data_IF_609740411615
#
_entry.id   IF_609740411615
#
_cell.length_a   1.000
_cell.length_b   1.000
_cell.length_c   1.000
_cell.angle_alpha   90.00
_cell.angle_beta   90.00
_cell.angle_gamma   90.00
#
_symmetry.space_group_name_H-M   'P 1'
#
loop_
_entity.id
_entity.type
_entity.pdbx_description
1 polymer ?
#
# COMPACT_ATOMS: atom_id res chain seq x y z
N UNK A 1 -7.45 2.03 41.01
CA UNK A 1 -7.50 2.45 39.45
C UNK A 1 -6.23 3.06 39.16
N UNK A 2 -5.81 2.84 38.03
CA UNK A 2 -4.70 4.11 37.32
C UNK A 2 -4.71 5.34 37.16
N UNK A 3 -4.22 6.19 37.63
CA UNK A 3 -5.00 7.46 36.84
C UNK A 3 -5.00 7.46 35.62
N UNK A 4 -4.63 7.01 34.42
CA UNK A 4 -5.56 6.89 33.02
C UNK A 4 -6.74 6.05 33.05
N UNK A 5 -6.85 4.64 33.63
CA UNK A 5 -7.95 4.07 34.00
C UNK A 5 -8.90 5.17 34.34
N UNK A 6 -9.05 6.10 35.47
CA UNK A 6 -9.62 7.00 36.38
C UNK A 6 -10.21 7.87 34.98
N UNK A 7 -9.12 8.56 34.49
CA UNK A 7 -9.22 9.54 33.15
C UNK A 7 -9.95 8.94 32.17
N UNK A 8 -9.70 7.66 31.66
CA UNK A 8 -10.79 7.25 30.48
C UNK A 8 -12.16 6.86 31.35
N UNK A 9 -12.63 5.89 31.88
CA UNK A 9 -13.75 5.59 33.01
C UNK A 9 -14.66 7.10 33.21
N UNK A 10 -14.28 8.09 34.04
CA UNK A 10 -14.60 9.46 34.05
C UNK A 10 -14.98 10.35 33.05
N UNK A 11 -14.21 10.20 31.94
CA UNK A 11 -14.71 11.09 30.72
C UNK A 11 -15.45 10.13 29.76
N UNK A 12 -15.18 8.77 29.63
CA UNK A 12 -16.36 8.37 29.35
C UNK A 12 -18.06 8.02 29.89
N UNK A 13 -18.05 8.38 31.44
CA UNK A 13 -19.33 8.41 31.68
C UNK A 13 -19.81 10.09 31.53
N UNK A 14 -19.17 10.74 31.65
CA UNK A 14 -19.13 12.39 31.55
C UNK A 14 -20.02 12.05 30.08
N UNK A 15 -19.60 12.01 29.38
CA UNK A 15 -20.02 11.69 27.82
C UNK A 15 -21.69 11.26 27.61
N UNK A 16 -21.25 9.88 28.05
CA UNK A 16 -22.15 9.07 28.17
C UNK A 16 -23.93 9.61 28.62
N UNK A 17 -23.25 10.54 29.77
CA UNK A 17 -24.75 11.57 30.24
C UNK A 17 -24.87 12.67 29.74
N UNK A 18 -24.08 12.97 28.71
CA UNK A 18 -24.28 13.80 27.69
C UNK A 18 -24.86 14.11 26.15
N UNK A 19 -25.02 12.27 26.08
CA UNK A 19 -25.68 11.86 24.98
C UNK A 19 -24.35 10.95 24.16
N UNK A 20 -23.38 10.76 24.26
CA UNK A 20 -22.24 10.67 23.30
C UNK A 20 -21.22 9.63 24.03
N UNK A 21 -20.28 9.99 23.29
CA UNK A 21 -19.27 9.45 23.26
C UNK A 21 -17.99 10.27 23.26
N UNK A 22 -16.69 10.07 24.39
CA UNK A 22 -15.59 10.97 24.20
C UNK A 22 -14.64 10.43 22.83
N UNK A 23 -14.19 10.73 22.01
CA UNK A 23 -13.17 10.28 21.31
C UNK A 23 -11.99 10.70 22.02
N UNK A 24 -11.32 9.64 22.87
CA UNK A 24 -9.72 9.32 23.11
C UNK A 24 -9.20 8.75 22.65
N UNK A 25 -8.23 9.13 21.86
CA UNK A 25 -6.94 8.28 21.15
C UNK A 25 -5.87 7.84 22.34
N UNK A 26 -5.42 6.76 22.24
CA UNK A 26 -4.44 6.30 23.16
C UNK A 26 -3.73 7.46 24.08
N UNK A 27 -2.93 7.88 22.37
CA UNK A 27 -1.20 9.21 22.99
C UNK A 27 -1.70 10.09 23.24
N UNK A 28 -2.89 10.83 23.42
CA UNK A 28 -3.74 12.28 23.91
C UNK A 28 -3.99 11.44 25.04
N UNK A 29 -4.49 10.87 25.26
CA UNK A 29 -4.86 10.08 27.08
C UNK A 29 -3.37 10.37 27.70
N UNK A 30 -2.91 9.24 27.29
CA UNK A 30 -1.06 9.14 27.84
C UNK A 30 -0.40 11.02 27.93
N UNK A 31 -0.18 11.38 27.10
CA UNK A 31 -0.06 12.94 27.30
C UNK A 31 -1.14 13.26 28.69
N UNK A 32 -2.38 13.45 28.20
CA UNK A 32 -3.20 14.07 29.43
C UNK A 32 -2.93 13.65 30.91
N UNK A 33 -2.60 12.46 30.58
CA UNK A 33 -2.05 11.19 32.57
C UNK A 33 -1.29 12.02 32.77
N UNK A 34 -0.09 12.63 31.87
CA UNK A 34 1.24 12.72 32.41
C UNK A 34 1.16 14.63 32.29
N UNK A 35 0.35 14.96 32.34
CA UNK A 35 0.09 16.22 33.02
C UNK A 35 -0.76 16.66 33.88
N UNK A 36 -1.17 15.80 34.74
CA UNK A 36 -2.22 15.86 35.97
C UNK A 36 -1.68 14.62 36.89
N UNK A 37 -1.50 15.26 38.40
CA UNK A 37 -0.99 14.56 39.39
C UNK A 37 -2.46 13.19 40.20
N UNK A 38 -3.18 14.14 40.24
CA UNK A 38 -5.12 14.55 40.97
C UNK A 38 -6.05 14.84 39.88
N UNK A 39 -5.98 14.02 38.74
CA UNK A 39 -7.20 13.85 38.17
C UNK A 39 -8.68 14.20 38.24
N UNK A 40 -9.05 15.51 37.66
CA UNK A 40 -10.31 16.04 37.75
C UNK A 40 -10.96 16.49 36.40
N UNK A 41 -11.76 15.01 36.03
CA UNK A 41 -12.62 14.81 35.09
C UNK A 41 -13.60 16.23 34.99
N UNK A 42 -13.42 17.07 33.91
CA UNK A 42 -14.61 18.25 33.60
C UNK A 42 -15.41 18.31 32.21
N UNK A 43 -16.80 18.69 32.02
CA UNK A 43 -17.18 18.40 30.43
C UNK A 43 -17.55 20.35 30.68
N UNK A 44 -17.39 20.59 29.37
CA UNK A 44 -17.51 21.87 28.76
C UNK A 44 -18.14 22.31 27.55
N UNK A 45 -18.90 23.26 27.30
CA UNK A 45 -19.38 23.69 26.15
C UNK A 45 -18.49 24.63 25.22
N UNK A 46 -19.21 24.28 23.54
CA UNK A 46 -18.55 25.83 22.85
C UNK A 46 -20.54 25.91 22.43
N UNK A 47 -20.51 26.96 21.60
CA UNK A 47 -21.52 27.61 20.70
C UNK A 47 -21.37 26.61 19.94
N UNK A 48 -23.05 26.19 19.38
CA UNK A 48 -23.63 25.71 18.46
C UNK A 48 -22.85 25.62 16.81
N UNK A 49 -22.83 27.03 16.59
CA UNK A 49 -22.60 27.59 15.48
C UNK A 49 -21.40 26.79 14.85
N UNK A 50 -20.38 26.63 15.74
CA UNK A 50 -19.36 26.22 15.63
C UNK A 50 -19.59 25.14 14.53
N UNK A 51 -20.50 24.17 14.70
CA UNK A 51 -20.66 22.63 13.96
C UNK A 51 -21.09 22.86 12.54
N UNK A 52 -21.02 24.38 12.34
CA UNK A 52 -21.16 23.95 10.90
C UNK A 52 -19.94 24.24 10.37
N UNK A 53 -18.38 24.57 10.57
CA UNK A 53 -17.25 24.22 10.27
C UNK A 53 -17.01 22.61 10.23
N UNK A 54 -16.60 21.95 9.43
CA UNK A 54 -16.19 20.17 9.09
C UNK A 54 -15.51 19.71 10.62
N UNK A 55 -15.74 19.16 11.05
CA UNK A 55 -15.21 18.65 12.33
C UNK A 55 -14.12 18.28 12.74
N UNK A 56 -13.29 17.73 11.86
CA UNK A 56 -11.91 17.41 11.82
C UNK A 56 -10.92 19.01 12.09
N UNK A 57 -11.52 19.59 11.38
CA UNK A 57 -10.84 21.25 11.72
C UNK A 57 -11.04 21.34 13.50
N UNK A 58 -12.08 21.60 13.85
CA UNK A 58 -13.03 21.83 14.92
C UNK A 58 -11.64 20.91 16.34
N UNK A 59 -11.87 19.59 16.18
CA UNK A 59 -11.14 18.34 16.55
C UNK A 59 -9.78 18.49 16.78
N UNK A 60 -8.98 18.93 15.34
CA UNK A 60 -7.59 19.44 15.17
C UNK A 60 -7.30 20.47 16.68
N UNK A 61 -7.63 21.50 16.85
CA UNK A 61 -7.96 22.59 18.08
C UNK A 61 -8.22 21.76 18.81
N UNK A 62 -9.40 21.02 19.13
CA UNK A 62 -9.31 20.93 20.28
C UNK A 62 -8.56 19.39 21.24
N UNK A 63 -8.13 19.19 20.25
CA UNK A 63 -6.69 17.42 20.49
C UNK A 63 -5.35 18.03 20.33
N UNK A 64 -4.96 19.09 19.32
CA UNK A 64 -3.91 19.45 19.38
C UNK A 64 -3.48 21.12 20.50
N UNK A 65 -4.08 21.78 20.65
CA UNK A 65 -3.51 22.76 20.97
C UNK A 65 -4.19 22.70 22.93
N UNK A 66 -5.31 21.99 23.17
CA UNK A 66 -6.14 21.86 24.18
C UNK A 66 -5.65 20.97 24.88
N UNK A 67 -5.91 19.87 24.42
CA UNK A 67 -5.62 18.41 25.20
C UNK A 67 -7.07 18.29 25.80
N UNK A 68 -7.89 18.35 24.91
CA UNK A 68 -9.45 18.06 25.33
C UNK A 68 -10.04 17.05 24.37
N UNK A 69 -10.57 16.00 25.22
CA UNK A 69 -11.43 15.05 24.32
C UNK A 69 -12.69 15.42 23.86
N UNK A 70 -13.22 15.81 22.35
CA UNK A 70 -14.76 15.61 21.89
C UNK A 70 -15.32 15.14 21.90
N UNK A 71 -16.43 14.66 21.88
CA UNK A 71 -17.66 14.09 21.98
C UNK A 71 -18.51 13.80 20.80
N UNK A 72 -18.75 13.10 20.73
CA UNK A 72 -19.70 12.69 19.48
C UNK A 72 -21.14 11.62 19.70
N UNK A 73 -22.29 11.91 19.29
CA UNK A 73 -23.25 11.37 19.30
C UNK A 73 -23.01 9.73 18.57
N UNK A 74 -24.16 9.29 18.86
CA UNK A 74 -24.12 8.15 18.51
C UNK A 74 -24.22 7.93 17.11
N UNK A 75 -24.34 8.41 15.91
CA UNK A 75 -24.49 8.54 14.36
C UNK A 75 -23.19 8.85 14.03
N UNK A 76 -22.13 9.27 14.91
CA UNK A 76 -20.66 9.91 14.68
C UNK A 76 -20.32 11.33 14.35
N UNK A 77 -21.64 11.88 14.83
CA UNK A 77 -21.26 13.68 14.23
C UNK A 77 -21.03 14.44 15.76
N UNK A 78 -20.25 15.40 15.71
CA UNK A 78 -19.45 16.11 16.49
C UNK A 78 -20.64 16.94 17.51
N UNK A 79 -20.79 16.61 18.85
CA UNK A 79 -21.52 17.78 19.56
C UNK A 79 -20.75 19.14 20.05
N UNK A 80 -21.51 19.90 20.38
CA UNK A 80 -21.22 20.93 21.11
C UNK A 80 -20.45 20.76 22.58
N UNK A 81 -19.91 20.01 22.74
CA UNK A 81 -19.17 19.55 24.19
C UNK A 81 -18.07 19.45 24.17
N UNK A 82 -16.95 19.00 25.26
CA UNK A 82 -15.64 18.56 24.86
C UNK A 82 -15.62 18.02 26.73
N UNK A 83 -14.25 17.10 26.84
CA UNK A 83 -13.83 16.76 28.25
C UNK A 83 -12.50 17.12 28.08
N UNK A 84 -12.19 18.00 29.23
CA UNK A 84 -10.72 18.56 29.51
C UNK A 84 -10.65 17.80 31.05
N UNK A 85 -9.55 17.92 31.66
CA UNK A 85 -8.60 17.35 32.93
C UNK A 85 -8.22 18.11 33.83
N UNK A 86 -8.45 18.56 34.59
CA UNK A 86 -7.98 19.65 36.03
C UNK A 86 -6.92 18.93 37.05
N UNK A 87 -6.02 19.87 37.58
CA UNK A 87 -5.42 19.49 38.17
C UNK A 87 -6.26 19.66 39.55
N UNK A 88 -7.30 20.69 39.54
CA UNK A 88 -8.18 21.34 40.69
C UNK A 88 -8.95 20.86 40.85
N UNK A 89 -9.60 20.16 41.70
CA UNK A 89 -10.86 19.78 41.86
C UNK A 89 -11.81 20.40 43.47
N UNK A 90 -12.27 21.64 43.10
CA UNK A 90 -13.07 22.49 43.73
C UNK A 90 -14.67 22.02 44.07
N UNK A 91 -14.85 22.52 45.28
CA UNK A 91 -16.21 22.12 45.23
C UNK A 91 -17.88 22.73 44.00
N UNK A 92 -17.05 23.66 43.95
CA UNK A 92 -17.71 24.35 42.35
C UNK A 92 -16.87 24.75 41.62
N UNK A 93 -16.70 24.08 40.25
CA UNK A 93 -15.91 23.83 39.68
C UNK A 93 -16.31 24.90 38.47
N UNK A 94 -17.68 25.67 38.49
CA UNK A 94 -18.21 26.60 37.49
C UNK A 94 -16.82 27.22 36.44
N UNK A 95 -16.40 28.16 37.67
CA UNK A 95 -15.21 28.83 37.00
C UNK A 95 -14.05 28.45 35.78
N UNK A 96 -13.92 27.25 36.80
CA UNK A 96 -13.05 26.25 35.74
C UNK A 96 -13.28 25.90 34.27
N UNK A 97 -14.49 26.00 34.34
CA UNK A 97 -15.50 24.88 33.79
C UNK A 97 -15.49 26.34 32.38
N UNK A 98 -15.88 27.26 32.67
CA UNK A 98 -16.20 28.77 31.78
C UNK A 98 -14.88 29.27 31.38
N UNK A 99 -13.74 29.56 31.94
CA UNK A 99 -12.64 29.43 31.33
C UNK A 99 -11.91 28.35 30.41
N UNK A 100 -12.16 27.27 30.51
CA UNK A 100 -11.99 26.80 29.32
C UNK A 100 -12.78 27.04 28.02
N UNK A 101 -14.03 27.18 28.72
CA UNK A 101 -14.91 27.71 27.31
C UNK A 101 -14.69 28.59 26.95
N UNK A 102 -14.13 29.70 27.42
CA UNK A 102 -13.80 30.51 26.69
C UNK A 102 -12.30 31.01 26.14
N UNK A 103 -11.10 29.99 26.59
CA UNK A 103 -10.13 29.68 26.17
C UNK A 103 -10.28 29.01 24.58
N UNK A 104 -11.28 28.17 24.50
CA UNK A 104 -11.32 27.54 22.83
C UNK A 104 -11.91 28.57 21.98
N UNK A 105 -12.71 29.36 22.79
CA UNK A 105 -13.59 29.90 21.94
C UNK A 105 -13.12 30.85 20.37
N UNK A 106 -12.04 31.33 20.97
CA UNK A 106 -10.78 32.27 19.78
C UNK A 106 -10.38 31.32 18.98
N UNK A 107 -10.17 30.08 19.06
CA UNK A 107 -9.44 28.95 18.01
C UNK A 107 -10.48 29.45 17.29
N UNK A 108 -11.75 28.32 17.95
CA UNK A 108 -12.83 27.75 16.70
C UNK A 108 -13.07 28.97 16.16
N UNK A 109 -12.94 30.38 16.32
CA UNK A 109 -13.66 31.31 15.91
C UNK A 109 -12.65 31.62 14.30
N UNK A 110 -11.19 31.36 14.80
CA UNK A 110 -10.47 31.38 13.69
C UNK A 110 -10.99 30.19 12.81
N UNK A 111 -11.19 29.10 12.82
CA UNK A 111 -11.41 28.30 12.16
C UNK A 111 -12.62 28.24 11.58
N UNK A 112 -13.44 28.77 12.13
CA UNK A 112 -15.07 29.17 11.41
C UNK A 112 -14.84 30.51 10.29
N UNK A 113 -13.76 31.60 10.58
CA UNK A 113 -13.41 32.62 9.72
C UNK A 113 -12.81 31.86 8.41
N UNK A 114 -12.03 31.10 8.74
CA UNK A 114 -11.07 30.64 7.58
C UNK A 114 -12.05 29.68 6.72
N UNK A 115 -12.76 29.03 6.87
CA UNK A 115 -13.55 27.72 6.28
C UNK A 115 -14.43 29.04 5.63
N UNK A 116 -15.33 29.83 6.80
CA UNK A 116 -16.16 30.50 5.79
C UNK A 116 -15.66 31.35 4.87
N UNK A 117 -14.34 31.98 5.08
CA UNK A 117 -13.01 32.40 3.88
C UNK A 117 -13.25 32.20 2.42
N UNK A 118 -12.64 30.36 2.85
CA UNK A 118 -12.63 29.77 1.72
C UNK A 118 -13.68 29.57 1.12
N UNK A 119 -15.36 29.40 1.49
CA UNK A 119 -15.86 28.94 0.64
C UNK A 119 -16.48 30.13 -0.35
N UNK A 120 -15.92 31.54 -0.08
CA UNK A 120 -16.40 32.28 -1.11
C UNK A 120 -15.83 32.18 -2.55
N UNK A 121 -14.53 31.05 -2.81
CA UNK A 121 -13.90 30.75 -4.16
C UNK A 121 -13.97 29.31 -3.84
N UNK A 122 -14.54 29.01 -5.35
CA UNK A 122 -14.69 27.27 -5.99
C UNK A 122 -13.05 26.64 -5.50
N UNK A 123 -13.41 25.27 -5.01
CA UNK A 123 -11.65 24.86 -5.08
C UNK A 123 -11.20 24.83 -6.17
N UNK A 124 -11.70 24.39 -7.67
CA UNK A 124 -11.82 24.09 -8.85
C UNK A 124 -10.79 25.98 -9.32
N UNK A 125 -11.09 26.88 -8.56
CA UNK A 125 -10.52 28.17 -8.88
C UNK A 125 -9.52 28.11 -8.35
N UNK A 126 -8.61 26.85 -7.43
CA UNK A 126 -7.31 27.64 -6.07
C UNK A 126 -6.53 26.61 -7.75
N UNK A 127 -6.77 25.73 -8.43
CA UNK A 127 -5.83 25.50 -9.49
C UNK A 127 -4.95 26.27 -9.88
N UNK A 128 -4.84 27.04 -10.27
CA UNK A 128 -3.72 28.08 -10.94
C UNK A 128 -2.58 28.47 -9.74
N UNK A 129 -3.18 28.39 -8.57
CA UNK A 129 -2.65 29.54 -7.54
C UNK A 129 -0.99 28.28 -7.50
N UNK A 130 -1.34 27.31 -7.61
CA UNK A 130 -0.54 25.73 -7.73
C UNK A 130 0.83 25.73 -8.34
N UNK A 131 1.11 26.58 -8.98
CA UNK A 131 2.05 26.92 -9.79
C UNK A 131 3.09 28.03 -9.07
N UNK A 132 2.20 28.77 -7.80
CA UNK A 132 3.22 29.09 -6.65
C UNK A 132 3.96 28.41 -6.26
N UNK A 133 3.43 27.01 -6.35
CA UNK A 133 4.21 26.44 -5.07
C UNK A 133 4.92 25.39 -5.57
N UNK A 134 6.66 25.26 -5.39
CA UNK A 134 7.51 24.69 -5.91
C UNK A 134 7.16 22.96 -5.40
N UNK A 135 7.12 22.36 -6.24
CA UNK A 135 6.97 20.41 -5.39
C UNK A 135 8.52 20.54 -5.18
N UNK A 136 9.65 19.95 -6.69
CA UNK A 136 10.62 20.00 -6.13
C UNK A 136 11.15 20.42 -7.71
N UNK A 137 12.65 21.21 -7.03
CA UNK A 137 13.23 22.06 -8.49
C UNK A 137 13.72 22.01 -9.74
N UNK A 138 13.80 20.40 -9.73
CA UNK A 138 14.10 19.83 -11.55
C UNK A 138 12.47 19.37 -11.92
N UNK A 139 11.41 19.24 -11.00
CA UNK A 139 10.50 18.44 -11.45
C UNK A 139 9.01 19.53 -11.32
N UNK A 140 9.49 20.65 -11.27
CA UNK A 140 8.54 21.64 -11.07
C UNK A 140 7.40 21.97 -10.23
N UNK A 141 6.66 22.48 -10.27
CA UNK A 141 5.64 23.15 -9.57
C UNK A 141 4.70 22.14 -8.56
N UNK A 142 3.58 22.03 -8.23
CA UNK A 142 2.51 21.53 -7.44
C UNK A 142 1.32 21.78 -8.35
N UNK A 143 1.23 22.14 -9.92
CA UNK A 143 0.80 22.28 -10.58
C UNK A 143 1.40 21.12 -11.94
N UNK A 144 2.49 21.57 -11.79
CA UNK A 144 3.08 20.53 -12.87
C UNK A 144 2.63 18.52 -12.55
N UNK A 145 2.68 18.72 -10.85
CA UNK A 145 2.29 17.37 -10.67
C UNK A 145 1.03 16.99 -10.46
N UNK A 146 0.32 17.98 -10.48
CA UNK A 146 -1.15 17.51 -10.49
C UNK A 146 -1.78 17.71 -11.95
N UNK A 147 -1.34 18.15 -12.95
CA UNK A 147 -1.17 17.88 -14.52
C UNK A 147 -0.78 15.70 -14.79
N UNK A 148 0.34 15.40 -14.11
CA UNK A 148 0.67 14.29 -14.07
C UNK A 148 -0.59 13.64 -13.52
N UNK A 149 -0.79 13.88 -12.43
CA UNK A 149 -1.41 12.82 -11.76
C UNK A 149 -2.92 12.76 -12.47
N UNK A 150 -3.77 13.75 -13.24
CA UNK A 150 -4.79 14.06 -13.27
C UNK A 150 -4.57 12.64 -14.83
N UNK A 151 -3.68 13.01 -15.49
CA UNK A 151 -3.54 12.08 -16.77
C UNK A 151 -3.09 10.44 -16.58
N UNK A 152 -2.31 9.94 -15.36
CA UNK A 152 -1.95 9.11 -14.66
C UNK A 152 -3.25 8.29 -14.14
N UNK A 153 -4.18 8.99 -12.98
CA UNK A 153 -5.05 8.59 -12.61
C UNK A 153 -6.08 7.72 -13.66
N UNK A 154 -6.14 9.21 -14.34
CA UNK A 154 -7.02 8.36 -15.58
C UNK A 154 -6.67 7.13 -16.07
N UNK A 155 -5.34 7.07 -16.66
CA UNK A 155 -4.78 5.38 -17.04
C UNK A 155 -5.13 4.49 -16.07
N UNK A 156 -4.90 4.72 -14.85
CA UNK A 156 -4.87 4.08 -13.71
C UNK A 156 -6.42 3.36 -13.76
N UNK A 157 -7.31 4.33 -13.57
CA UNK A 157 -8.86 3.83 -14.09
C UNK A 157 -9.43 3.12 -14.96
N UNK A 158 -9.05 3.13 -15.94
CA UNK A 158 -8.99 2.17 -17.82
C UNK A 158 -8.73 0.88 -16.90
N UNK A 159 -7.62 1.20 -16.40
CA UNK A 159 -6.60 -0.72 -16.41
C UNK A 159 -7.47 -1.28 -14.88
N UNK A 160 -7.78 -0.50 -13.61
CA UNK A 160 -9.01 -1.37 -13.10
C UNK A 160 -10.28 -1.06 -12.52
N UNK A 161 -10.65 -0.49 -14.22
CA UNK A 161 -12.57 -0.76 -14.25
C UNK A 161 -12.86 -0.01 -13.35
N UNK A 162 -12.37 1.55 -13.25
CA UNK A 162 -13.02 2.98 -12.47
C UNK A 162 -13.57 3.80 -13.10
N UNK A 163 -14.17 4.98 -12.75
CA UNK A 163 -14.75 5.85 -13.83
C UNK A 163 -13.65 6.60 -14.04
N UNK A 164 -12.91 6.64 -15.25
CA UNK A 164 -11.67 7.51 -15.97
C UNK A 164 -12.26 9.55 -15.90
N UNK A 165 -13.18 9.30 -15.76
CA UNK A 165 -13.91 10.78 -15.69
C UNK A 165 -13.72 11.42 -14.27
N UNK A 166 -13.97 10.59 -13.95
CA UNK A 166 -14.31 10.48 -12.10
C UNK A 166 -12.90 10.92 -11.76
N UNK A 167 -12.05 10.18 -12.25
CA UNK A 167 -10.66 9.45 -11.59
C UNK A 167 -9.22 10.91 -12.48
N UNK A 168 -9.63 11.39 -13.55
CA UNK A 168 -9.32 12.65 -13.87
C UNK A 168 -9.65 13.57 -13.19
N UNK A 169 -11.13 13.64 -12.85
CA UNK A 169 -11.38 14.98 -12.10
C UNK A 169 -10.72 15.06 -10.54
N UNK A 170 -11.14 14.27 -9.99
CA UNK A 170 -9.97 14.13 -8.87
C UNK A 170 -9.10 14.62 -9.01
N UNK A 171 -7.90 13.88 -9.64
CA UNK A 171 -7.02 13.88 -10.08
C UNK A 171 -6.31 15.28 -10.25
N UNK A 172 -7.29 16.24 -10.81
CA UNK A 172 -6.84 17.59 -11.54
C UNK A 172 -6.99 18.55 -9.95
N UNK A 173 -8.16 17.80 -9.04
CA UNK A 173 -8.56 18.52 -7.65
C UNK A 173 -7.89 18.44 -6.68
N UNK A 174 -7.03 16.96 -6.63
CA UNK A 174 -6.00 17.03 -5.72
C UNK A 174 -5.14 17.34 -4.81
N UNK A 175 -4.53 18.35 -5.51
CA UNK A 175 -3.83 19.66 -4.52
C UNK A 175 -4.38 20.43 -4.17
N UNK A 176 -5.54 21.21 -4.27
CA UNK A 176 -6.61 22.43 -4.78
C UNK A 176 -6.65 22.84 -2.76
N UNK A 177 -6.30 22.11 -2.02
CA UNK A 177 -6.70 22.21 -1.04
C UNK A 177 -5.65 22.71 0.10
N UNK A 178 -4.48 22.55 -0.73
CA UNK A 178 -3.27 23.34 0.10
C UNK A 178 -3.41 24.35 -0.30
N UNK A 179 -4.15 25.26 -1.14
CA UNK A 179 -4.14 26.64 -1.09
C UNK A 179 -5.21 27.30 -0.23
N UNK A 180 -5.79 26.56 0.37
CA UNK A 180 -6.86 27.27 1.12
C UNK A 180 -6.41 27.26 2.52
N UNK A 181 -7.14 28.66 3.26
CA UNK A 181 -6.54 29.31 4.56
C UNK A 181 -6.78 27.82 6.00
N UNK A 182 -7.76 27.32 5.49
CA UNK A 182 -7.95 26.04 6.59
C UNK A 182 -6.70 25.06 6.41
N UNK A 183 -6.41 24.69 5.35
CA UNK A 183 -4.71 23.94 5.17
C UNK A 183 -3.50 25.06 5.60
N UNK A 184 -3.54 25.88 5.62
CA UNK A 184 -2.64 26.70 5.87
C UNK A 184 -2.64 26.60 7.17
N UNK A 185 -3.12 27.10 8.26
CA UNK A 185 -3.30 27.22 9.68
C UNK A 185 -3.37 26.08 9.90
N UNK A 186 -4.00 24.89 9.50
CA UNK A 186 -4.26 23.02 9.85
C UNK A 186 -4.15 22.23 8.78
N UNK A 187 -2.78 21.97 8.51
CA UNK A 187 -1.77 21.47 8.01
C UNK A 187 -2.01 19.86 7.66
N UNK A 188 -2.51 19.16 9.05
CA UNK A 188 -3.06 18.05 9.30
C UNK A 188 -4.63 17.76 8.47
N UNK A 189 -5.30 18.79 8.13
CA UNK A 189 -6.69 18.65 7.67
C UNK A 189 -6.69 18.81 6.16
N UNK A 190 -5.51 17.94 5.69
CA UNK A 190 -5.43 18.07 3.61
C UNK A 190 -5.85 16.85 3.49
N UNK A 191 -6.58 16.68 2.11
CA UNK A 191 -7.01 15.77 1.59
C UNK A 191 -8.77 16.06 2.19
N UNK A 192 -8.86 16.19 3.61
CA UNK A 192 -10.13 15.93 4.46
C UNK A 192 -10.68 17.45 3.90
N UNK A 193 -10.00 18.84 4.04
CA UNK A 193 -10.49 19.80 3.51
C UNK A 193 -11.03 20.03 2.48
N UNK A 194 -10.60 19.22 1.27
CA UNK A 194 -10.34 19.24 -0.37
C UNK A 194 -11.52 18.43 -0.31
N UNK A 195 -12.03 17.23 0.08
CA UNK A 195 -13.02 16.54 0.20
C UNK A 195 -14.75 17.77 0.43
N UNK A 196 -14.38 18.28 1.72
CA UNK A 196 -15.41 19.42 1.95
C UNK A 196 -15.90 20.16 1.25
N UNK A 197 -14.73 20.85 0.93
CA UNK A 197 -14.71 22.08 -0.73
C UNK A 197 -15.88 21.29 -1.99
N UNK A 198 -15.10 20.11 -2.28
CA UNK A 198 -15.58 19.33 -3.35
C UNK A 198 -16.87 19.24 -3.34
N UNK A 199 -17.63 18.87 -1.95
CA UNK A 199 -19.04 18.54 -1.75
C UNK A 199 -19.76 20.08 -2.02
N UNK A 200 -19.46 20.75 -1.08
CA UNK A 200 -20.03 21.88 -1.08
C UNK A 200 -19.78 22.83 -3.09
N UNK A 201 -18.99 22.42 -3.48
CA UNK A 201 -19.12 22.79 -4.76
C UNK A 201 -19.74 22.28 -5.98
N UNK A 202 -20.35 20.75 -5.51
CA UNK A 202 -21.55 20.38 -6.24
C UNK A 202 -20.39 19.07 -6.84
N UNK A 203 -19.13 18.99 -6.79
CA UNK A 203 -18.23 17.82 -7.38
C UNK A 203 -18.88 16.62 -7.00
N UNK A 204 -18.80 15.45 -7.86
CA UNK A 204 -19.28 13.87 -7.97
C UNK A 204 -19.00 13.36 -6.20
N UNK A 205 -19.59 12.82 -5.78
CA UNK A 205 -19.39 12.14 -3.85
C UNK A 205 -17.84 11.49 -4.36
N UNK A 206 -17.75 10.34 -5.33
CA UNK A 206 -16.74 9.72 -5.63
C UNK A 206 -15.86 10.57 -5.98
N UNK A 207 -15.40 11.69 -6.53
CA UNK A 207 -14.60 12.73 -6.80
C UNK A 207 -13.90 13.24 -5.25
N UNK A 208 -15.19 13.76 -4.31
CA UNK A 208 -14.76 14.46 -3.49
C UNK A 208 -14.30 13.51 -2.00
N UNK A 209 -14.56 12.56 -2.35
CA UNK A 209 -13.90 11.22 -1.54
C UNK A 209 -12.54 11.07 -1.92
N UNK A 210 -12.43 10.72 -2.89
CA UNK A 210 -10.90 10.65 -3.61
C UNK A 210 -9.93 11.69 -3.16
N UNK A 211 -10.56 12.75 -3.01
CA UNK A 211 -9.72 14.13 -2.67
C UNK A 211 -9.21 13.54 -1.27
N UNK A 212 -10.23 13.35 -0.11
CA UNK A 212 -9.12 12.76 0.98
C UNK A 212 -8.49 11.39 0.96
N UNK A 213 -9.06 10.35 0.45
CA UNK A 213 -8.33 9.27 0.22
C UNK A 213 -7.09 8.95 -0.58
N UNK A 214 -6.96 9.73 -1.60
CA UNK A 214 -5.77 10.05 -1.96
C UNK A 214 -4.34 9.89 -1.32
N UNK A 215 -4.09 10.29 -0.21
CA UNK A 215 -3.06 10.15 0.53
C UNK A 215 -2.84 8.53 1.26
N UNK A 216 -3.93 8.08 1.01
CA UNK A 216 -4.31 6.39 1.76
C UNK A 216 -3.35 5.83 1.29
N UNK A 217 -2.75 4.66 1.89
CA UNK A 217 -2.37 4.36 3.14
C UNK A 217 -1.39 5.52 3.75
N UNK A 218 -1.33 6.59 4.37
CA UNK A 218 -0.66 7.15 5.04
C UNK A 218 0.33 7.02 5.83
N UNK A 219 0.50 6.06 6.40
CA UNK A 219 1.52 5.13 7.58
C UNK A 219 1.16 3.65 7.27
N UNK A 220 2.41 3.01 8.30
CA UNK A 220 1.49 1.17 8.05
C UNK A 220 0.58 0.67 9.00
N UNK A 221 -0.16 -0.25 8.31
CA UNK A 221 -1.50 -0.78 8.79
C UNK A 221 -2.69 0.32 8.64
N UNK A 222 -2.51 1.52 7.91
CA UNK A 222 -3.73 2.32 8.21
C UNK A 222 -4.42 1.90 6.59
N UNK A 223 -5.79 2.27 6.85
CA UNK A 223 -7.13 2.14 5.63
C UNK A 223 -6.32 2.42 4.44
N UNK A 224 -6.59 1.17 3.38
CA UNK A 224 -7.02 1.59 1.98
C UNK A 224 -7.91 2.62 1.34
N UNK A 225 -7.57 2.67 0.12
CA UNK A 225 -9.05 4.05 -0.76
C UNK A 225 -10.15 2.59 -0.39
N UNK A 226 -11.17 4.01 -0.39
CA UNK A 226 -12.26 2.50 -0.25
C UNK A 226 -12.65 2.40 -2.07
N UNK A 227 -13.08 3.46 -2.36
CA UNK A 227 -13.54 3.77 -3.97
C UNK A 227 -12.38 3.25 -4.94
N UNK A 228 -12.78 2.63 -6.65
CA UNK A 228 -11.54 2.75 -7.32
C UNK A 228 -11.30 3.63 -7.68
N UNK A 229 -11.58 4.90 -7.84
CA UNK A 229 -11.86 6.14 -8.06
C UNK A 229 -10.57 7.05 -7.18
N UNK A 230 -10.82 6.39 -5.72
CA UNK A 230 -9.80 7.08 -5.12
C UNK A 230 -8.39 6.00 -4.76
N UNK A 231 -8.41 4.72 -5.42
CA UNK A 231 -7.53 4.03 -5.48
C UNK A 231 -6.57 4.39 -6.65
N UNK A 232 -7.04 4.79 -7.78
CA UNK A 232 -6.02 5.45 -8.84
C UNK A 232 -5.55 6.79 -8.84
N UNK A 233 -6.31 7.92 -8.25
CA UNK A 233 -5.13 8.92 -7.46
C UNK A 233 -4.49 8.55 -6.38
N UNK A 234 -4.65 7.88 -5.18
CA UNK A 234 -3.98 7.55 -4.51
C UNK A 234 -2.29 6.71 -4.93
N UNK A 235 -2.51 5.59 -6.15
CA UNK A 235 -1.46 5.14 -7.23
C UNK A 235 -0.71 6.67 -7.68
N UNK A 236 -1.54 7.03 -8.07
CA UNK A 236 -1.37 8.05 -9.46
C UNK A 236 -0.33 9.32 -8.46
N UNK A 237 -0.82 10.04 -7.30
CA UNK A 237 0.09 10.67 -6.66
C UNK A 237 1.78 9.78 -6.39
N UNK A 238 1.45 8.67 -5.89
CA UNK A 238 2.67 7.68 -5.47
C UNK A 238 3.27 7.02 -6.52
N UNK A 239 3.00 7.00 -7.68
CA UNK A 239 3.92 6.99 -8.57
C UNK A 239 4.28 7.92 -9.58
N UNK A 240 4.04 9.13 -9.35
CA UNK A 240 4.40 10.26 -9.93
C UNK A 240 5.46 10.85 -9.17
N UNK A 241 5.63 10.49 -7.39
CA UNK A 241 6.53 10.88 -6.68
C UNK A 241 7.75 9.69 -7.16
N UNK A 242 7.46 8.32 -6.82
CA UNK A 242 8.55 7.48 -6.96
C UNK A 242 9.16 7.78 -8.12
N UNK A 243 8.59 8.34 -9.34
CA UNK A 243 9.05 7.80 -10.73
C UNK A 243 9.85 9.42 -10.74
N UNK A 244 9.60 10.30 -10.51
CA UNK A 244 10.06 11.23 -10.65
C UNK A 244 11.25 12.14 -10.05
N UNK A 245 10.89 11.58 -8.16
CA UNK A 245 12.22 11.69 -7.37
C UNK A 245 14.01 10.95 -8.29
N UNK A 246 13.11 9.11 -8.55
CA UNK A 246 14.39 8.45 -9.13
C UNK A 246 14.88 8.79 -10.08
N UNK A 247 14.28 9.77 -11.29
CA UNK A 247 14.53 10.25 -12.61
C UNK A 247 15.35 11.22 -12.10
N UNK A 248 15.30 11.66 -10.93
CA UNK A 248 16.40 12.83 -11.12
C UNK A 248 17.35 12.64 -10.45
N UNK A 249 18.00 11.46 -10.06
CA UNK A 249 18.40 10.89 -9.22
C UNK A 249 18.77 10.91 -7.61
N UNK A 250 17.68 10.82 -6.84
CA UNK A 250 17.15 11.36 -5.78
C UNK A 250 16.63 10.28 -4.99
N UNK A 251 16.78 8.94 -5.51
CA UNK A 251 16.54 7.89 -4.92
C UNK A 251 17.02 7.89 -3.14
N UNK A 252 16.04 6.95 -2.30
CA UNK A 252 16.41 7.12 -0.79
C UNK A 252 17.87 6.35 -1.00
N UNK A 253 18.56 7.10 0.12
CA UNK A 253 20.40 6.25 0.20
C UNK A 253 20.32 6.07 1.94
N UNK A 254 20.92 4.66 2.77
CA UNK A 254 21.26 4.43 3.55
C UNK A 254 19.65 4.47 4.55
N UNK A 255 19.81 5.00 5.70
CA UNK A 255 18.21 5.96 6.78
C UNK A 255 17.48 6.32 5.78
N UNK A 256 18.17 7.09 5.27
CA UNK A 256 17.63 8.78 4.87
C UNK A 256 16.34 8.56 4.05
N UNK A 257 15.06 8.81 3.91
CA UNK A 257 14.14 8.87 3.14
C UNK A 257 13.39 10.25 3.08
N UNK A 258 13.96 11.27 2.46
CA UNK A 258 13.07 12.57 2.78
C UNK A 258 12.10 12.82 1.97
N UNK A 259 12.00 11.89 1.16
CA UNK A 259 10.50 12.03 -0.09
C UNK A 259 9.35 10.88 0.54
N UNK A 260 10.02 10.36 1.54
CA UNK A 260 8.86 8.88 1.86
C UNK A 260 9.03 8.19 1.11
N UNK A 261 9.79 7.69 0.19
CA UNK A 261 9.33 6.93 -1.10
C UNK A 261 9.70 4.98 -0.92
N UNK A 262 9.77 5.11 0.67
CA UNK A 262 9.78 3.59 0.97
C UNK A 262 7.87 3.81 1.65
N UNK A 263 7.46 4.17 2.05
CA UNK A 263 6.48 4.48 2.70
C UNK A 263 5.17 4.47 1.26
N UNK A 264 6.05 5.43 0.46
CA UNK A 264 4.82 5.34 -1.11
C UNK A 264 5.03 4.01 -1.71
N UNK A 265 6.15 3.44 -2.00
CA UNK A 265 5.88 2.53 -2.55
C UNK A 265 5.66 1.34 -1.84
N UNK A 266 5.61 1.27 -0.30
CA UNK A 266 4.65 0.05 0.17
C UNK A 266 3.10 0.48 0.35
N UNK A 267 2.88 1.54 0.39
CA UNK A 267 1.50 1.65 -0.23
C UNK A 267 0.91 1.53 -1.16
N UNK A 268 1.73 1.91 -2.55
CA UNK A 268 1.04 1.53 -3.86
C UNK A 268 1.02 0.21 -4.14
N UNK A 269 2.27 -0.79 -3.43
CA UNK A 269 1.94 -2.35 -3.42
C UNK A 269 0.85 -3.04 -2.23
N UNK A 270 0.89 -2.56 -1.36
CA UNK A 270 -0.58 -2.60 -0.75
C UNK A 270 -2.44 -2.25 -1.23
N UNK A 271 -2.14 -1.53 -1.44
CA UNK A 271 -3.20 -0.80 -2.64
C UNK A 271 -3.92 -1.87 -3.97
N UNK A 272 -2.64 -2.10 -4.49
CA UNK A 272 -2.39 -3.36 -5.39
C UNK A 272 -3.10 -4.73 -5.23
N UNK A 273 -2.36 -5.52 -4.39
CA UNK A 273 -2.36 -6.68 -3.54
C UNK A 273 -3.64 -6.66 -2.93
N UNK A 274 -3.79 -6.01 -2.12
CA UNK A 274 -4.96 -5.80 -0.93
C UNK A 274 -6.13 -5.89 -1.95
N UNK A 275 -6.45 -5.39 -2.88
CA UNK A 275 -7.88 -4.97 -4.14
C UNK A 275 -7.24 -5.79 -5.22
N UNK A 276 -6.39 -6.25 -5.29
CA UNK A 276 -6.45 -7.63 -6.22
C UNK A 276 -6.42 -7.31 -7.47
N UNK A 277 -5.82 -5.82 -7.85
CA UNK A 277 -5.95 -5.17 -8.91
C UNK A 277 -5.07 -5.59 -10.57
N UNK A 278 -5.42 -5.43 -11.39
CA UNK A 278 -4.74 -6.08 -12.53
C UNK A 278 -3.60 -5.28 -12.63
N UNK A 279 -2.34 -4.58 -12.10
CA UNK A 279 -1.69 -3.77 -12.56
C UNK A 279 -0.46 -4.29 -12.65
N UNK A 280 0.71 -3.65 -14.04
CA UNK A 280 1.92 -3.91 -13.92
C UNK A 280 2.77 -3.05 -13.36
N UNK A 281 3.68 -2.98 -12.34
CA UNK A 281 4.71 -2.14 -11.80
C UNK A 281 5.38 -1.70 -13.12
N UNK A 282 6.01 -1.96 -14.20
CA UNK A 282 6.58 -1.48 -15.57
C UNK A 282 5.91 -0.54 -15.84
N UNK A 283 4.75 -1.02 -16.48
CA UNK A 283 3.78 -0.26 -17.37
C UNK A 283 3.64 1.10 -16.54
N UNK A 284 3.17 1.05 -15.49
CA UNK A 284 2.46 2.31 -14.68
C UNK A 284 3.89 3.47 -14.31
N UNK A 285 5.22 2.71 -14.05
CA UNK A 285 6.42 3.17 -14.05
C UNK A 285 6.62 3.83 -15.87
N UNK A 286 6.82 3.29 -16.65
CA UNK A 286 6.83 3.66 -18.09
C UNK A 286 5.67 4.80 -18.13
N UNK A 287 4.47 4.87 -17.98
CA UNK A 287 3.21 5.66 -18.40
C UNK A 287 3.78 6.94 -17.53
N UNK A 288 4.22 6.77 -16.10
CA UNK A 288 4.44 8.34 -15.46
C UNK A 288 6.03 8.50 -16.05
N UNK A 289 6.49 8.20 -15.99
CA UNK A 289 8.28 8.53 -16.53
C UNK A 289 7.55 9.34 -18.25
N UNK A 290 7.21 8.85 -18.76
CA UNK A 290 6.37 9.64 -20.17
C UNK A 290 6.60 10.46 -19.62
N UNK A 291 5.13 11.28 -18.68
CA UNK A 291 4.51 12.56 -18.58
C UNK A 291 4.97 13.79 -17.73
N UNK A 292 6.44 12.92 -17.71
CA UNK A 292 8.08 14.15 -17.15
C UNK A 292 8.70 14.68 -18.37
N UNK A 293 8.28 14.16 -19.43
CA UNK A 293 9.05 14.36 -20.69
C UNK A 293 10.45 14.28 -20.66
N UNK A 294 11.12 15.20 -21.09
CA UNK A 294 13.05 15.57 -20.78
C UNK A 294 13.61 16.16 -18.98
N UNK A 295 12.40 15.67 -17.66
CA UNK A 295 13.06 16.08 -16.81
C UNK A 295 13.42 15.25 -15.86
N UNK A 296 13.55 13.82 -16.70
CA UNK A 296 14.32 12.69 -16.25
C UNK A 296 15.39 12.70 -16.48
N UNK A 297 16.51 12.42 -15.40
CA UNK A 297 17.98 12.24 -16.22
C UNK A 297 18.46 11.36 -16.00
N UNK A 298 17.80 9.92 -15.38
CA UNK A 298 18.09 8.46 -15.26
C UNK A 298 17.65 7.69 -16.41
N UNK A 299 18.05 7.37 -17.18
CA UNK A 299 17.85 6.56 -18.33
C UNK A 299 17.11 4.96 -17.82
N UNK A 300 17.39 4.77 -17.06
CA UNK A 300 16.96 3.59 -15.88
C UNK A 300 15.89 3.60 -14.76
N UNK A 301 15.26 4.52 -15.03
CA UNK A 301 14.31 4.79 -13.89
C UNK A 301 12.97 4.10 -13.58
N UNK A 302 12.86 3.29 -14.67
CA UNK A 302 11.89 2.36 -14.55
C UNK A 302 12.30 1.35 -14.07
N UNK A 303 13.66 0.42 -14.38
CA UNK A 303 14.09 -0.64 -13.70
C UNK A 303 14.53 -0.33 -12.46
N UNK A 304 14.94 1.04 -12.11
CA UNK A 304 14.97 1.43 -10.68
C UNK A 304 14.13 0.98 -9.41
N UNK A 305 13.15 2.02 -9.79
CA UNK A 305 11.77 1.96 -9.20
C UNK A 305 11.28 0.31 -9.18
N UNK A 306 11.37 -0.22 -10.30
CA UNK A 306 10.46 -1.43 -10.39
C UNK A 306 10.99 -2.35 -8.76
N UNK A 307 12.54 -2.61 -9.33
CA UNK A 307 13.64 -2.93 -7.94
C UNK A 307 13.45 -2.41 -6.79
N UNK A 308 13.62 -1.17 -6.75
CA UNK A 308 12.74 -0.67 -5.56
C UNK A 308 11.92 -1.17 -4.50
N UNK A 309 10.35 -1.32 -5.96
CA UNK A 309 9.40 -2.19 -5.21
C UNK A 309 9.34 -3.32 -4.67
N UNK A 310 9.50 -4.23 -5.78
CA UNK A 310 9.80 -5.85 -5.27
C UNK A 310 10.20 -5.67 -4.16
N UNK A 311 11.60 -4.84 -3.78
CA UNK A 311 12.84 -5.46 -2.67
C UNK A 311 12.15 -5.04 -1.11
N UNK A 312 10.40 -4.33 -1.56
CA UNK A 312 9.61 -4.09 -0.17
C UNK A 312 8.82 -5.22 -0.17
N UNK A 313 8.65 -6.33 -0.92
CA UNK A 313 7.54 -7.29 -0.59
C UNK A 313 9.01 -8.29 1.11
N UNK A 314 9.80 -8.59 0.38
CA UNK A 314 10.58 -8.96 1.71
C UNK A 314 10.15 -8.48 2.53
N UNK A 315 10.66 -7.26 3.69
CA UNK A 315 10.09 -6.82 5.03
C UNK A 315 8.60 -7.05 5.43
N UNK A 316 7.65 -6.55 4.17
CA UNK A 316 6.41 -7.05 4.47
C UNK A 316 5.96 -8.46 4.63
N UNK A 317 6.29 -9.68 3.98
CA UNK A 317 6.19 -10.73 3.69
C UNK A 317 6.72 -11.52 4.98
N UNK A 318 7.86 -10.73 5.52
CA UNK A 318 8.30 -11.29 6.24
C UNK A 318 7.41 -11.03 8.13
N UNK A 319 7.44 -9.46 7.99
CA UNK A 319 5.80 -9.28 9.16
C UNK A 319 5.10 -9.48 9.13
N UNK A 320 4.55 -10.74 8.16
CA UNK A 320 3.24 -11.31 8.21
C UNK A 320 3.45 -13.06 8.44
N UNK A 321 4.85 -13.10 8.87
CA UNK A 321 5.64 -14.59 9.23
C UNK A 321 5.90 -15.60 8.25
N UNK A 322 5.63 -15.13 6.84
CA UNK A 322 6.25 -15.88 5.80
C UNK A 322 7.61 -15.34 5.31
N UNK A 323 8.34 -17.39 5.76
CA UNK A 323 9.13 -17.83 4.87
C UNK A 323 10.67 -17.10 4.38
N UNK A 324 11.74 -16.84 4.40
CA UNK A 324 12.65 -16.10 3.65
C UNK A 324 12.97 -16.34 2.41
N UNK A 325 13.00 -17.87 2.29
CA UNK A 325 13.35 -18.66 1.22
C UNK A 325 12.05 -18.65 0.34
N UNK A 326 10.83 -18.66 0.59
CA UNK A 326 9.70 -18.74 -0.02
C UNK A 326 9.70 -17.66 -0.83
N UNK A 327 9.79 -16.48 -0.03
CA UNK A 327 10.12 -14.76 -0.88
C UNK A 327 11.24 -14.79 -1.46
N UNK A 328 12.28 -15.13 -1.26
CA UNK A 328 12.97 -15.15 -2.09
C UNK A 328 12.96 -16.03 -3.62
N UNK A 329 12.42 -17.10 -3.62
CA UNK A 329 12.31 -18.11 -4.57
C UNK A 329 11.22 -17.21 -5.71
N UNK A 330 10.12 -16.31 -5.02
CA UNK A 330 9.34 -15.67 -5.49
C UNK A 330 9.67 -14.58 -6.46
N UNK A 331 10.68 -14.26 -5.84
CA UNK A 331 11.69 -12.94 -6.27
C UNK A 331 12.87 -12.83 -7.36
N UNK A 332 12.92 -14.13 -7.47
CA UNK A 332 14.30 -14.98 -8.11
C UNK A 332 13.37 -14.86 -9.69
N UNK A 333 12.19 -14.79 -9.59
CA UNK A 333 11.44 -14.61 -10.97
C UNK A 333 11.17 -13.51 -11.46
N UNK A 334 11.51 -12.11 -10.49
CA UNK A 334 10.67 -11.19 -10.69
C UNK A 334 9.89 -10.70 -11.35
N UNK A 335 8.63 -11.63 -10.09
CA UNK A 335 7.10 -10.74 -11.34
C UNK A 335 6.79 -9.74 -10.90
N UNK A 336 6.61 -8.60 -11.91
CA UNK A 336 6.52 -7.11 -11.81
C UNK A 336 4.96 -6.57 -11.36
N UNK A 337 3.91 -7.85 -11.61
CA UNK A 337 2.48 -7.54 -11.28
C UNK A 337 2.20 -7.58 -9.21
N UNK A 338 2.35 -6.79 -8.89
CA UNK A 338 2.26 -7.44 -7.49
C UNK A 338 1.15 -8.17 -6.63
N UNK A 339 0.12 -8.14 -7.51
CA UNK A 339 -1.22 -9.28 -7.21
C UNK A 339 -0.51 -10.55 -7.37
N UNK A 340 0.24 -10.96 -8.77
CA UNK A 340 0.56 -12.26 -9.21
C UNK A 340 1.61 -12.59 -8.28
N UNK A 341 2.61 -11.78 -7.81
CA UNK A 341 3.32 -11.75 -6.64
C UNK A 341 2.95 -12.46 -5.36
N UNK A 342 1.78 -11.93 -5.18
CA UNK A 342 1.04 -12.36 -4.09
C UNK A 342 0.71 -13.65 -4.05
N UNK A 343 -0.13 -13.67 -5.11
CA UNK A 343 -0.57 -15.35 -5.50
C UNK A 343 1.07 -15.94 -6.06
N UNK A 344 1.71 -16.43 -6.19
CA UNK A 344 3.04 -16.73 -5.70
C UNK A 344 3.46 -17.33 -4.80
N UNK A 345 3.63 -16.11 -3.77
CA UNK A 345 3.95 -16.15 -2.37
C UNK A 345 2.91 -17.03 -1.71
N UNK A 346 1.99 -17.17 -1.63
CA UNK A 346 1.04 -17.86 -1.25
C UNK A 346 0.61 -20.11 -1.30
N UNK A 347 1.06 -19.49 -2.81
CA UNK A 347 1.11 -20.82 -3.18
C UNK A 347 2.78 -21.52 -3.13
N UNK A 348 3.17 -20.61 -3.21
CA UNK A 348 4.57 -21.36 -2.59
C UNK A 348 5.01 -21.74 -0.86
N UNK A 349 4.34 -20.78 -0.07
CA UNK A 349 4.12 -20.73 1.18
C UNK A 349 3.51 -22.27 1.50
N UNK A 350 2.43 -22.64 0.68
CA UNK A 350 1.48 -23.91 0.61
C UNK A 350 2.42 -25.37 0.19
N UNK A 351 2.84 -24.81 -0.87
CA UNK A 351 3.83 -26.32 -1.36
C UNK A 351 4.88 -26.30 -0.28
N UNK A 352 5.29 -25.47 0.71
CA UNK A 352 6.22 -26.09 1.37
C UNK A 352 5.68 -26.99 2.39
N UNK A 353 4.19 -27.08 2.71
CA UNK A 353 3.89 -27.58 3.86
C UNK A 353 3.57 -29.58 3.03
N UNK A 354 3.91 -29.34 2.35
CA UNK A 354 3.78 -30.77 1.15
C UNK A 354 4.60 -31.46 1.59
N UNK A 355 4.55 -33.24 2.17
CA UNK A 355 5.61 -33.72 2.36
C UNK A 355 6.61 -33.87 1.31
N UNK A 356 6.25 -33.56 -0.25
CA UNK A 356 7.04 -33.71 -0.90
C UNK A 356 7.75 -32.36 -1.33
N UNK A 357 8.00 -30.81 -0.43
CA UNK A 357 8.20 -30.39 -0.54
C UNK A 357 9.73 -30.16 -0.25
N UNK A 358 10.52 -30.37 0.45
CA UNK A 358 11.83 -30.47 0.55
C UNK A 358 12.19 -31.21 -0.23
N UNK A 359 11.76 -32.87 -0.21
CA UNK A 359 12.32 -33.66 -1.96
C UNK A 359 12.72 -33.22 -2.92
N UNK A 360 11.51 -32.12 -3.20
CA UNK A 360 11.71 -31.78 -4.65
C UNK A 360 12.56 -30.24 -4.54
N UNK A 361 12.55 -29.35 -3.78
CA UNK A 361 13.58 -28.38 -3.66
C UNK A 361 14.89 -28.74 -3.80
N UNK A 362 15.19 -29.74 -2.87
CA UNK A 362 16.87 -30.58 -3.35
C UNK A 362 16.59 -30.96 -4.82
N UNK A 363 15.87 -31.90 -5.48
CA UNK A 363 15.71 -32.57 -7.11
C UNK A 363 16.08 -31.02 -7.53
N UNK A 364 14.97 -30.05 -7.26
CA UNK A 364 15.25 -28.73 -8.42
C UNK A 364 16.76 -28.20 -8.25
N UNK A 365 17.05 -28.25 -6.88
CA UNK A 365 18.84 -27.57 -6.48
C UNK A 365 19.76 -28.41 -7.39
N UNK A 366 19.42 -29.92 -7.33
CA UNK A 366 20.72 -30.37 -7.91
C UNK A 366 20.60 -30.39 -9.76
N UNK A 367 18.94 -30.35 -10.38
CA UNK A 367 18.90 -29.90 -11.96
C UNK A 367 19.62 -28.75 -11.76
N UNK A 368 19.25 -27.47 -11.24
CA UNK A 368 19.79 -25.98 -11.49
C UNK A 368 21.09 -26.27 -11.57
N UNK A 369 21.81 -27.05 -10.98
CA UNK A 369 23.41 -27.23 -10.90
C UNK A 369 23.72 -27.94 -11.67
N UNK A 370 22.99 -28.66 -12.20
CA UNK A 370 23.65 -30.08 -13.50
C UNK A 370 23.41 -28.86 -15.02
N UNK A 371 22.34 -28.17 -15.07
CA UNK A 371 21.91 -27.49 -16.22
C UNK A 371 22.89 -26.15 -16.00
N UNK A 372 23.53 -26.04 -15.25
CA UNK A 372 24.35 -24.43 -14.93
C UNK A 372 25.79 -24.92 -15.80
N UNK A 373 25.92 -26.25 -15.55
CA UNK A 373 27.25 -26.59 -16.69
C UNK A 373 26.96 -27.09 -17.62
N UNK A 374 25.89 -27.06 -18.33
CA UNK A 374 25.52 -27.61 -19.75
C UNK A 374 25.96 -26.25 -21.05
N UNK A 375 27.54 -26.90 -21.55
CA UNK A 375 28.03 -25.73 -22.25
C UNK A 375 27.35 -25.55 -23.58
N UNK A 376 26.01 -26.24 -23.85
CA UNK A 376 25.18 -26.43 -25.31
C UNK A 376 23.55 -26.22 -25.06
N UNK A 377 23.34 -25.24 -25.93
CA UNK A 377 21.86 -25.29 -25.94
C UNK A 377 20.84 -26.64 -25.69
N UNK A 378 20.05 -26.22 -24.92
CA UNK A 378 19.58 -27.59 -24.56
C UNK A 378 18.32 -27.47 -25.39
N UNK A 379 18.12 -28.79 -26.31
CA UNK A 379 16.79 -29.03 -26.87
C UNK A 379 15.37 -29.52 -26.10
N UNK A 380 14.34 -30.08 -26.88
CA UNK A 380 13.47 -30.82 -26.57
C UNK A 380 13.47 -31.79 -26.20
N UNK A 381 12.70 -32.53 -25.59
CA UNK A 381 12.38 -33.61 -24.72
C UNK A 381 12.15 -35.07 -26.49
N UNK A 382 13.25 -35.95 -26.30
CA UNK A 382 12.77 -36.61 -27.60
C UNK A 382 12.64 -38.42 -27.00
N UNK A 383 10.89 -38.53 -26.82
CA UNK A 383 10.61 -39.98 -26.12
C UNK A 383 11.26 -41.12 -26.99
N UNK A 384 11.59 -41.13 -28.05
CA UNK A 384 12.05 -42.34 -28.58
C UNK A 384 14.05 -42.69 -28.06
N UNK A 385 14.32 -41.25 -28.15
CA UNK A 385 15.43 -41.28 -27.42
C UNK A 385 15.69 -41.62 -25.74
N UNK A 386 14.64 -41.77 -25.01
CA UNK A 386 14.75 -42.43 -23.66
C UNK A 386 15.23 -43.97 -23.83
N UNK A 387 15.63 -44.29 -23.49
CA UNK A 387 16.37 -46.01 -23.23
C UNK A 387 16.38 -46.31 -21.48
N UNK A 388 16.50 -45.98 -20.70
CA UNK A 388 16.04 -46.47 -19.39
C UNK A 388 14.15 -46.22 -19.21
N UNK A 389 13.76 -47.38 -18.20
CA UNK A 389 12.81 -46.61 -17.92
C UNK A 389 11.70 -45.67 -17.50
N UNK A 390 13.26 -45.48 -16.06
CA UNK A 390 13.20 -44.20 -15.54
C UNK A 390 12.76 -42.80 -16.15
N UNK A 391 13.76 -42.68 -17.24
CA UNK A 391 14.14 -41.58 -18.08
C UNK A 391 12.69 -41.58 -18.99
N UNK A 392 11.71 -42.34 -19.17
CA UNK A 392 10.91 -42.48 -19.78
C UNK A 392 9.71 -42.05 -19.42
N UNK A 393 9.71 -42.84 -18.04
CA UNK A 393 8.05 -42.30 -17.12
C UNK A 393 8.56 -40.61 -16.88
N UNK A 394 10.01 -40.29 -16.05
CA UNK A 394 10.12 -38.60 -16.35
C UNK A 394 9.47 -37.69 -17.31
N UNK A 395 10.02 -38.10 -18.59
CA UNK A 395 10.05 -37.25 -19.82
C UNK A 395 8.18 -37.74 -20.01
N UNK A 396 7.45 -38.38 -19.95
CA UNK A 396 6.45 -38.54 -19.90
C UNK A 396 5.30 -37.60 -19.18
N UNK A 397 5.59 -38.00 -17.67
CA UNK A 397 5.18 -36.75 -16.52
C UNK A 397 4.98 -35.36 -17.19
N UNK A 398 6.25 -35.23 -16.97
CA UNK A 398 6.69 -33.96 -17.40
C UNK A 398 5.76 -33.07 -18.44
N UNK A 399 6.04 -33.92 -20.09
CA UNK A 399 5.22 -33.29 -20.77
C UNK A 399 3.81 -33.56 -20.35
N UNK A 400 3.25 -34.53 -19.91
CA UNK A 400 1.87 -34.72 -19.47
C UNK A 400 1.42 -33.00 -18.70
N UNK A 401 2.22 -32.94 -17.23
CA UNK A 401 2.19 -32.20 -16.83
C UNK A 401 1.95 -30.34 -17.30
N UNK A 402 3.77 -30.82 -18.11
CA UNK A 402 3.20 -29.44 -19.27
C UNK A 402 1.98 -28.56 -19.27
N UNK A 403 1.47 -29.90 -20.15
CA UNK A 403 0.17 -29.58 -21.15
C UNK A 403 -1.06 -29.33 -19.75
N UNK A 404 -1.20 -30.08 -18.36
CA UNK A 404 -2.29 -29.76 -18.05
C UNK A 404 -2.16 -28.29 -16.97
N UNK A 405 -0.75 -28.28 -16.82
CA UNK A 405 -0.76 -27.07 -16.19
C UNK A 405 -0.55 -25.27 -16.72
N UNK A 406 -0.30 -25.28 -17.94
CA UNK A 406 -0.63 -23.74 -18.42
C UNK A 406 -2.39 -23.72 -18.21
N UNK A 407 -3.19 -24.28 -18.44
CA UNK A 407 -4.49 -23.26 -18.24
C UNK A 407 -4.43 -22.60 -16.93
N UNK A 408 -4.12 -23.40 -16.05
CA UNK A 408 -3.89 -23.19 -14.35
C UNK A 408 -2.87 -21.82 -14.22
N UNK A 409 -1.97 -21.94 -15.06
CA UNK A 409 -0.82 -20.79 -14.76
C UNK A 409 -1.12 -19.70 -15.40
N UNK A 410 -1.88 -19.39 -16.44
CA UNK A 410 -3.27 -18.40 -17.27
C UNK A 410 -3.96 -17.65 -15.95
N UNK A 411 -4.21 -18.54 -15.70
CA UNK A 411 -5.84 -18.12 -14.58
C UNK A 411 -5.13 -18.08 -13.38
N UNK A 412 -3.15 -17.86 -12.92
CA UNK A 412 -3.07 -17.52 -11.79
C UNK A 412 -3.10 -18.52 -10.60
N UNK A 413 -3.52 -19.57 -10.47
CA UNK A 413 -4.12 -20.96 -9.79
C UNK A 413 -2.61 -21.27 -9.32
N UNK A 414 -1.75 -21.00 -9.31
CA UNK A 414 -0.60 -21.08 -8.84
C UNK A 414 -0.18 -22.36 -7.51
N UNK A 415 -1.63 -22.60 -6.69
CA UNK A 415 -1.47 -23.53 -5.72
C UNK A 415 -1.87 -24.99 -6.11
N UNK A 416 -3.02 -25.36 -7.02
CA UNK A 416 -3.31 -26.20 -8.09
C UNK A 416 -1.98 -26.42 -8.98
N UNK A 417 -1.36 -25.72 -9.66
CA UNK A 417 0.19 -26.00 -10.51
C UNK A 417 1.23 -26.72 -9.40
N UNK A 418 1.68 -26.38 -8.14
CA UNK A 418 2.61 -26.83 -7.06
C UNK A 418 1.92 -28.09 -5.97
N UNK A 419 0.73 -28.20 -6.35
CA UNK A 419 0.27 -29.53 -6.01
C UNK A 419 0.12 -30.73 -7.15
N UNK A 420 0.32 -30.15 -8.17
CA UNK A 420 0.33 -31.50 -9.20
C UNK A 420 1.69 -31.73 -9.74
N UNK A 421 2.77 -30.72 -9.63
CA UNK A 421 3.68 -31.08 -9.47
C UNK A 421 4.50 -31.46 -8.48
N UNK A 422 3.99 -31.17 -7.09
CA UNK A 422 4.39 -32.04 -6.09
C UNK A 422 4.21 -33.71 -6.34
N UNK A 423 3.57 -34.13 -7.14
CA UNK A 423 3.23 -35.69 -7.95
C UNK A 423 4.33 -36.12 -8.31
N UNK A 424 5.29 -35.32 -9.00
CA UNK A 424 6.34 -35.85 -9.68
C UNK A 424 8.06 -36.09 -8.53
N UNK A 425 7.65 -36.48 -7.48
CA UNK A 425 8.14 -36.95 -6.59
C UNK A 425 8.98 -38.07 -6.96
N UNK A 426 8.20 -38.95 -7.38
CA UNK A 426 8.75 -40.39 -7.35
C UNK A 426 9.53 -40.62 -8.72
N UNK A 427 8.61 -40.16 -9.86
CA UNK A 427 9.25 -40.07 -11.28
C UNK A 427 10.57 -39.46 -10.98
N UNK A 428 11.06 -38.14 -10.09
CA UNK A 428 11.92 -37.75 -9.70
C UNK A 428 13.29 -38.22 -9.29
N UNK A 429 12.66 -38.67 -8.48
CA UNK A 429 13.78 -39.67 -7.47
C UNK A 429 13.92 -40.99 -8.03
N UNK A 430 13.10 -41.65 -8.86
CA UNK A 430 13.83 -42.75 -9.82
C UNK A 430 14.26 -42.45 -11.08
N UNK A 431 14.40 -41.31 -11.54
CA UNK A 431 15.30 -41.16 -12.52
C UNK A 431 16.24 -40.62 -11.85
N UNK A 432 16.78 -39.93 -10.41
CA UNK A 432 17.94 -39.41 -9.83
C UNK A 432 18.85 -41.07 -9.62
N UNK A 433 17.92 -41.84 -9.54
CA UNK A 433 18.55 -43.04 -8.59
C UNK A 433 18.83 -44.34 -9.63
N UNK A 434 18.16 -43.96 -11.00
CA UNK A 434 18.93 -45.38 -12.25
C UNK A 434 19.24 -44.74 -13.43
N UNK A 435 19.26 -43.34 -13.71
CA UNK A 435 19.98 -42.61 -14.65
C UNK A 435 20.81 -41.75 -14.75
N UNK A 436 22.31 -42.58 -14.96
CA UNK A 436 23.29 -41.24 -15.29
C UNK A 436 22.80 -40.20 -15.93
N UNK A 437 22.87 -39.58 -15.71
CA UNK A 437 22.67 -37.50 -16.74
C UNK A 437 23.87 -37.28 -17.67
N UNK A 438 25.00 -37.69 -17.00
CA UNK A 438 26.27 -37.44 -17.38
C UNK A 438 26.44 -38.69 -18.59
N UNK A 439 25.66 -39.15 -19.21
CA UNK A 439 26.14 -39.88 -19.98
C UNK A 439 27.27 -39.99 -21.23
N UNK A 440 28.02 -41.25 -21.97
CA UNK A 440 29.27 -40.98 -22.53
C UNK A 440 28.59 -40.29 -23.97
N UNK A 441 27.37 -41.16 -24.29
CA UNK A 441 26.61 -40.52 -25.26
C UNK A 441 26.00 -39.08 -25.39
N UNK A 442 26.59 -38.65 -26.39
CA UNK A 442 26.47 -36.78 -26.66
C UNK A 442 25.12 -36.69 -26.97
N UNK A 443 23.99 -37.59 -27.50
CA UNK A 443 22.85 -37.35 -28.07
C UNK A 443 21.78 -37.72 -26.71
N UNK A 444 21.89 -39.24 -25.47
CA UNK A 444 20.75 -39.42 -24.95
C UNK A 444 21.71 -38.43 -24.14
N UNK A 445 22.58 -37.88 -23.57
CA UNK A 445 22.69 -37.00 -22.47
C UNK A 445 22.17 -35.49 -22.90
N UNK A 446 22.34 -34.83 -24.24
CA UNK A 446 21.27 -34.12 -24.21
C UNK A 446 19.68 -34.43 -24.20
N UNK A 447 19.35 -35.44 -24.54
CA UNK A 447 17.56 -35.60 -24.03
C UNK A 447 17.65 -35.75 -22.61
N UNK A 448 18.22 -35.96 -21.86
CA UNK A 448 18.22 -36.04 -20.46
C UNK A 448 18.47 -34.89 -19.71
N UNK A 449 19.41 -33.83 -20.13
CA UNK A 449 19.06 -32.48 -19.74
C UNK A 449 18.01 -31.99 -20.25
N UNK A 450 17.33 -31.82 -21.42
CA UNK A 450 15.84 -31.58 -21.93
C UNK A 450 15.16 -32.25 -21.05
N UNK A 451 14.72 -32.98 -20.41
CA UNK A 451 13.75 -33.63 -19.49
C UNK A 451 14.15 -32.82 -18.23
N UNK A 452 15.05 -32.73 -17.32
CA UNK A 452 15.49 -31.98 -16.45
C UNK A 452 15.62 -30.21 -16.63
N UNK A 453 15.86 -30.01 -17.93
CA UNK A 453 15.29 -28.30 -18.16
C UNK A 453 14.00 -28.36 -18.66
N UNK A 454 13.05 -28.91 -19.00
CA UNK A 454 11.91 -29.32 -18.86
C UNK A 454 10.68 -29.10 -17.46
N UNK A 455 11.15 -30.26 -16.80
CA UNK A 455 10.75 -30.23 -15.34
C UNK A 455 11.72 -28.73 -14.48
N UNK A 456 12.69 -28.14 -14.71
CA UNK A 456 12.91 -26.82 -14.13
C UNK A 456 12.18 -26.14 -14.41
N UNK A 457 11.85 -25.98 -15.90
CA UNK A 457 10.59 -24.55 -16.35
C UNK A 457 9.51 -24.42 -16.20
N UNK A 458 8.76 -26.25 -15.75
CA UNK A 458 7.55 -26.16 -14.88
C UNK A 458 7.51 -25.33 -13.94
N UNK A 459 8.57 -25.51 -12.57
CA UNK A 459 8.53 -24.99 -11.43
C UNK A 459 8.78 -23.45 -11.72
N UNK A 460 10.11 -23.10 -12.48
CA UNK A 460 10.83 -21.49 -12.61
C UNK A 460 9.29 -20.95 -13.22
N UNK A 461 7.65 -21.37 -13.53
CA UNK A 461 6.67 -20.66 -14.14
C UNK A 461 6.53 -20.00 -13.07
N UNK A 462 6.23 -20.35 -11.76
CA UNK A 462 5.82 -20.35 -10.45
C UNK A 462 6.69 -19.45 -9.76
N UNK A 463 7.53 -20.51 -8.99
CA UNK A 463 8.84 -19.79 -8.31
C UNK A 463 10.27 -20.04 -8.33
N UNK A 464 11.38 -19.80 -8.17
CA UNK A 464 12.38 -20.84 -8.06
C UNK A 464 12.92 -21.23 -7.02
N UNK A 465 11.94 -22.65 -7.07
CA UNK A 465 12.10 -23.76 -6.03
C UNK A 465 13.45 -24.28 -5.51
N UNK A 466 14.62 -23.91 -6.16
CA UNK A 466 15.30 -24.50 -5.75
C UNK A 466 16.56 -23.95 -4.40
N UNK A 467 15.82 -22.56 -4.37
CA UNK A 467 15.90 -21.58 -3.35
C UNK A 467 15.78 -21.93 -2.31
N UNK A 468 14.47 -22.62 -1.90
CA UNK A 468 13.33 -23.33 -0.68
C UNK A 468 14.54 -24.05 0.23
N UNK A 469 15.35 -23.88 1.61
CA UNK A 469 15.70 -24.29 2.49
C UNK A 469 15.49 -25.04 3.80
#
# INVERSE_FOLDING_TARGET
MSVKAEILAKSQAKATALGGVADIEESLLEEVTSLVEYPNVLAAKFEERFLAVPAEALVYTMKGDQKYFPIYDKDGRLLPHFIFVSNINPEDPTAIIEGNEKVVRPRLTDAEFFFKTDLKQKLVDRLPRLETVLFQQKLGTLKDKTDRIEQLAGEIAKQIGADEAKAKRAGLLSKCDLMTNMVFEFTDTQGVMGMHYARHDGEDEEVAVALNEQYMPRFAGDELPKSLVASAVALADKFDTLTGIFGIGQAPKGSADPFALRRAALGALRIIVEKNLPLDLEDLVKKSAALFGDKLTNQNVVADVVDFMLGRFRAWYQDEGIAVDVIQAVLARRPTRPADFDARVRAVSHFRTLDSAEALAAANKRVSNILAKADAAIGEINLTACVEPAEKALAEAVLALRTEVQPLIAQGDYTTVLDKLANLRMPVDSFFDNVMVNAEDPALRQNRLAILNTLQGLFLQVADISVLQ
#
